data_IF_218658003094
#
_entry.id   IF_218658003094
#
_cell.length_a   1.000
_cell.length_b   1.000
_cell.length_c   1.000
_cell.angle_alpha   90.00
_cell.angle_beta   90.00
_cell.angle_gamma   90.00
#
_symmetry.space_group_name_H-M   'P 1'
#
loop_
_entity.id
_entity.type
_entity.pdbx_description
1 polymer ?
#
# COMPACT_ATOMS: atom_id res chain seq x y z
N UNK A 1 6.78 23.32 -6.15
CA UNK A 1 7.75 22.19 -6.08
C UNK A 1 7.91 20.68 -5.11
N UNK A 2 6.84 21.15 -4.52
CA UNK A 2 6.46 19.28 -4.00
C UNK A 2 5.77 18.71 -4.73
N UNK A 3 4.55 19.06 -5.18
CA UNK A 3 4.23 18.16 -6.23
C UNK A 3 4.81 17.73 -7.52
N UNK A 4 5.72 18.39 -8.21
CA UNK A 4 7.01 17.97 -9.57
C UNK A 4 7.84 17.03 -8.58
N UNK A 5 8.45 16.95 -7.22
CA UNK A 5 9.24 16.12 -6.66
C UNK A 5 8.52 14.72 -6.55
N UNK A 6 7.36 15.01 -5.92
CA UNK A 6 5.65 13.81 -5.80
C UNK A 6 5.95 12.98 -7.16
N UNK A 7 5.70 13.42 -8.57
CA UNK A 7 5.88 12.92 -9.72
C UNK A 7 7.20 12.42 -10.02
N UNK A 8 7.89 13.12 -9.62
CA UNK A 8 9.11 12.24 -10.13
C UNK A 8 9.89 10.97 -9.00
N UNK A 9 9.19 11.35 -7.99
CA UNK A 9 9.61 10.12 -6.75
C UNK A 9 8.01 9.04 -7.31
N UNK A 10 7.33 9.16 -8.01
CA UNK A 10 6.36 8.37 -8.35
C UNK A 10 7.43 7.32 -9.68
N UNK A 11 7.79 8.09 -10.12
CA UNK A 11 8.76 7.66 -11.49
C UNK A 11 9.83 6.92 -11.33
N UNK A 12 9.83 6.59 -9.99
CA UNK A 12 11.64 6.19 -9.29
C UNK A 12 12.76 6.37 -10.14
N UNK A 13 13.53 5.55 -10.57
CA UNK A 13 14.54 5.51 -10.94
C UNK A 13 14.77 6.65 -11.90
N UNK A 14 13.60 6.33 -13.01
CA UNK A 14 13.58 7.48 -14.55
C UNK A 14 13.16 8.85 -13.93
N UNK A 15 12.23 8.87 -12.98
CA UNK A 15 12.41 10.06 -12.45
C UNK A 15 13.29 10.32 -11.91
N UNK A 16 14.41 9.95 -11.20
CA UNK A 16 16.01 10.41 -10.71
C UNK A 16 16.52 10.79 -11.72
N UNK A 17 16.03 10.35 -13.00
CA UNK A 17 17.47 10.11 -14.18
C UNK A 17 17.16 11.83 -14.76
N UNK A 18 15.81 11.77 -14.94
CA UNK A 18 14.96 13.63 -15.36
C UNK A 18 15.35 14.60 -14.25
N UNK A 19 15.33 14.44 -13.19
CA UNK A 19 15.24 14.98 -12.47
C UNK A 19 16.97 15.59 -12.11
N UNK A 20 18.15 14.84 -12.09
CA UNK A 20 19.28 14.94 -12.00
C UNK A 20 19.22 15.41 -13.54
N UNK A 21 19.09 15.04 -14.66
CA UNK A 21 19.42 15.85 -16.14
C UNK A 21 19.12 17.52 -15.88
N UNK A 22 18.37 18.22 -15.33
CA UNK A 22 17.27 18.79 -14.91
C UNK A 22 18.59 19.51 -14.08
N UNK A 23 18.62 19.55 -12.96
CA UNK A 23 19.97 19.66 -11.69
C UNK A 23 21.04 20.02 -12.80
N UNK A 24 22.17 19.01 -13.29
CA UNK A 24 23.02 18.98 -14.03
C UNK A 24 23.05 19.89 -15.36
N UNK A 25 22.02 20.65 -15.74
CA UNK A 25 21.40 21.50 -16.66
C UNK A 25 21.11 22.63 -16.50
N UNK A 26 20.00 23.81 -16.66
CA UNK A 26 20.07 25.30 -16.69
C UNK A 26 18.80 25.15 -15.36
N UNK A 27 18.36 24.29 -15.23
CA UNK A 27 17.45 24.48 -14.14
C UNK A 27 17.45 24.29 -12.68
N UNK A 28 17.59 24.99 -11.81
CA UNK A 28 17.98 25.23 -10.15
C UNK A 28 16.87 23.64 -9.69
N UNK A 29 17.13 22.54 -10.16
CA UNK A 29 16.34 21.56 -9.02
C UNK A 29 17.39 20.88 -8.16
N UNK A 30 17.00 20.67 -7.16
CA UNK A 30 17.69 19.43 -6.26
C UNK A 30 17.44 18.27 -6.53
N UNK A 31 18.04 17.61 -7.77
CA UNK A 31 17.97 15.86 -7.25
C UNK A 31 18.18 15.42 -6.28
N UNK A 32 18.77 15.62 -5.31
CA UNK A 32 19.45 15.49 -4.35
C UNK A 32 18.44 14.85 -3.10
N UNK A 33 17.22 15.86 -3.08
CA UNK A 33 15.72 15.67 -2.65
C UNK A 33 15.14 13.89 -3.37
N UNK A 34 14.90 14.34 -4.42
CA UNK A 34 14.46 13.19 -5.01
C UNK A 34 15.16 11.87 -4.49
N UNK A 35 16.71 12.09 -4.79
CA UNK A 35 17.44 10.62 -4.93
C UNK A 35 16.71 10.39 -3.05
N UNK A 36 17.59 11.40 -2.28
CA UNK A 36 16.93 10.74 -0.74
C UNK A 36 15.31 10.69 -0.33
N UNK A 37 14.26 10.82 -0.74
CA UNK A 37 13.18 10.25 -0.94
C UNK A 37 13.03 8.84 -1.77
N UNK A 38 13.91 8.37 -2.82
CA UNK A 38 13.64 7.41 -3.07
C UNK A 38 15.01 6.43 -2.50
N UNK A 39 15.35 6.38 -1.94
CA UNK A 39 16.54 5.71 -0.96
C UNK A 39 15.62 5.86 0.68
N UNK A 40 14.97 6.85 1.43
CA UNK A 40 13.78 6.32 2.11
C UNK A 40 12.62 5.51 1.85
N UNK A 41 12.19 5.35 0.69
CA UNK A 41 11.25 4.53 0.45
C UNK A 41 11.38 3.17 -0.31
N UNK A 42 12.89 2.96 0.32
CA UNK A 42 12.91 1.38 -0.17
C UNK A 42 13.86 1.36 -1.47
N UNK A 43 14.06 2.36 -2.43
CA UNK A 43 14.98 1.49 -3.65
C UNK A 43 16.42 1.11 -3.37
N UNK A 44 16.91 0.60 -4.22
CA UNK A 44 18.35 0.13 -4.40
C UNK A 44 19.41 1.34 -4.22
N UNK A 45 20.15 1.36 -3.14
CA UNK A 45 21.07 2.79 -3.30
C UNK A 45 21.35 3.19 -4.58
N UNK A 46 22.78 1.96 -4.50
CA UNK A 46 23.46 2.13 -6.00
C UNK A 46 22.69 2.07 -7.19
N UNK A 47 21.96 1.92 -7.77
CA UNK A 47 20.54 2.09 -8.66
C UNK A 47 20.69 3.87 -8.46
N UNK A 48 20.39 4.55 -7.70
CA UNK A 48 19.86 5.63 -7.34
C UNK A 48 21.11 6.50 -7.79
N UNK A 49 22.28 6.32 -7.26
CA UNK A 49 23.25 6.69 -7.88
C UNK A 49 23.64 7.03 -8.73
N UNK A 50 23.70 5.68 -9.26
CA UNK A 50 24.12 5.67 -10.84
C UNK A 50 23.28 5.98 -12.12
N UNK A 51 21.45 5.94 -11.68
CA UNK A 51 20.62 6.94 -12.45
C UNK A 51 21.06 8.28 -12.46
N UNK A 52 20.95 8.93 -10.69
CA UNK A 52 21.36 10.33 -10.88
C UNK A 52 22.49 10.83 -11.21
N UNK A 53 23.46 9.83 -11.61
CA UNK A 53 25.26 10.08 -12.07
C UNK A 53 24.69 10.56 -13.71
N UNK A 54 24.00 9.54 -14.17
CA UNK A 54 24.06 9.52 -15.82
C UNK A 54 22.99 10.37 -16.01
N UNK A 55 22.33 10.79 -15.62
CA UNK A 55 21.07 11.90 -16.13
C UNK A 55 21.82 13.00 -15.72
N UNK A 56 22.47 13.69 -14.57
CA UNK A 56 23.19 14.75 -14.10
C UNK A 56 24.64 14.85 -15.41
N UNK A 57 25.24 14.03 -15.68
CA UNK A 57 26.22 13.92 -16.67
C UNK A 57 25.57 14.17 -17.82
N UNK A 58 24.61 13.83 -18.25
CA UNK A 58 24.28 14.29 -20.10
C UNK A 58 23.10 15.64 -19.67
N UNK A 59 22.83 16.11 -18.59
CA UNK A 59 22.88 17.73 -18.53
C UNK A 59 24.35 18.32 -18.51
N UNK A 60 25.02 18.03 -17.92
CA UNK A 60 26.26 18.94 -17.80
C UNK A 60 27.08 18.92 -19.41
N UNK A 61 26.78 17.76 -20.21
CA UNK A 61 27.08 17.82 -21.58
C UNK A 61 25.92 18.65 -22.49
N UNK A 62 24.86 19.22 -21.79
CA UNK A 62 24.11 20.38 -22.82
C UNK A 62 24.86 21.13 -22.93
N UNK A 63 25.78 21.57 -21.38
CA UNK A 63 26.39 22.98 -21.23
C UNK A 63 27.47 23.18 -21.75
N UNK A 64 28.28 21.62 -22.11
CA UNK A 64 29.51 21.66 -22.93
C UNK A 64 29.07 21.78 -24.50
N UNK A 65 27.65 21.39 -25.02
CA UNK A 65 27.12 21.55 -25.99
C UNK A 65 26.75 22.93 -26.54
N UNK A 66 26.30 23.74 -25.63
CA UNK A 66 25.97 25.11 -25.79
C UNK A 66 27.15 26.09 -25.75
N UNK A 67 28.36 25.73 -25.18
CA UNK A 67 29.99 26.21 -25.15
C UNK A 67 30.14 26.38 -26.45
N UNK A 68 30.29 25.21 -26.93
CA UNK A 68 30.44 24.30 -28.30
C UNK A 68 30.22 25.16 -29.55
N UNK A 69 28.79 24.80 -29.18
CA UNK A 69 28.46 26.36 -30.27
C UNK A 69 28.85 28.12 -30.61
N UNK A 70 28.95 28.08 -29.64
CA UNK A 70 29.01 29.54 -29.33
C UNK A 70 28.59 30.47 -29.02
N UNK A 71 27.25 30.04 -28.00
CA UNK A 71 26.02 30.90 -28.33
C UNK A 71 26.08 31.64 -26.69
N UNK A 72 26.84 32.49 -27.38
CA UNK A 72 26.93 33.11 -25.83
C UNK A 72 25.60 33.70 -25.23
N UNK A 73 24.67 34.59 -25.92
CA UNK A 73 23.46 35.32 -25.75
C UNK A 73 23.09 34.33 -25.18
N UNK A 74 22.50 32.60 -25.21
CA UNK A 74 22.11 31.42 -24.91
C UNK A 74 22.68 31.40 -23.27
N UNK A 75 23.84 31.14 -23.71
CA UNK A 75 24.59 30.92 -22.41
C UNK A 75 24.24 31.83 -21.32
N UNK A 76 24.63 32.86 -21.41
CA UNK A 76 24.09 33.92 -20.35
C UNK A 76 22.29 34.21 -19.73
N UNK A 77 21.62 33.84 -20.69
CA UNK A 77 20.03 33.76 -20.62
C UNK A 77 19.91 32.56 -19.83
N UNK A 78 20.00 31.82 -20.24
CA UNK A 78 19.58 30.40 -19.79
C UNK A 78 20.33 29.67 -19.02
N UNK A 79 21.84 29.61 -18.58
CA UNK A 79 22.48 29.59 -17.62
C UNK A 79 22.85 30.47 -16.93
N UNK A 80 22.22 31.51 -17.18
CA UNK A 80 22.95 32.73 -15.86
C UNK A 80 24.48 33.14 -15.58
N UNK A 81 25.61 32.21 -16.56
CA UNK A 81 26.53 32.43 -16.96
C UNK A 81 27.28 33.29 -17.54
N UNK A 82 27.06 34.60 -16.53
CA UNK A 82 28.35 35.79 -17.30
C UNK A 82 29.15 35.69 -18.18
N UNK A 83 29.58 35.98 -19.22
CA UNK A 83 30.65 36.10 -20.60
C UNK A 83 32.03 36.39 -19.40
N UNK A 84 32.30 37.34 -18.72
CA UNK A 84 33.38 36.95 -17.92
C UNK A 84 33.84 35.99 -17.42
N UNK A 85 32.97 35.05 -16.62
CA UNK A 85 32.77 33.76 -16.01
C UNK A 85 33.87 32.62 -16.66
N UNK A 86 33.01 32.66 -18.04
CA UNK A 86 33.43 31.73 -18.88
C UNK A 86 34.60 32.17 -19.26
N UNK A 87 35.34 32.83 -19.77
CA UNK A 87 36.84 33.59 -20.30
C UNK A 87 37.78 33.45 -18.98
N UNK A 88 37.41 33.41 -18.17
CA UNK A 88 37.93 33.28 -16.67
C UNK A 88 37.95 32.26 -16.20
N UNK A 89 37.47 30.94 -17.01
CA UNK A 89 37.56 29.73 -16.51
C UNK A 89 38.22 29.09 -17.83
N UNK A 90 37.73 29.94 -19.21
CA UNK A 90 38.68 29.33 -20.34
C UNK A 90 40.65 29.55 -20.16
N UNK A 91 40.31 30.99 -19.32
CA UNK A 91 42.05 31.23 -19.20
C UNK A 91 42.62 30.10 -18.50
N UNK A 92 41.66 29.56 -16.82
CA UNK A 92 42.43 28.71 -15.98
C UNK A 92 42.26 27.25 -16.08
N UNK A 93 41.52 26.69 -17.49
CA UNK A 93 41.69 26.06 -18.01
C UNK A 93 42.93 25.63 -19.52
N UNK A 94 43.15 26.46 -19.87
CA UNK A 94 44.39 26.51 -20.75
C UNK A 94 45.63 25.71 -20.39
N UNK A 95 45.70 24.65 -21.23
CA UNK A 95 46.72 23.42 -20.72
C UNK A 95 46.05 22.20 -19.94
N UNK A 96 44.99 22.15 -18.86
CA UNK A 96 44.48 21.48 -18.18
C UNK A 96 43.49 20.01 -18.96
N UNK A 97 42.83 20.63 -20.14
CA UNK A 97 42.35 19.63 -21.04
C UNK A 97 41.16 19.20 -20.16
N UNK A 98 40.50 18.02 -21.23
CA UNK A 98 39.42 17.78 -20.89
C UNK A 98 38.99 17.08 -19.64
N UNK A 99 40.15 16.57 -18.94
CA UNK A 99 40.09 16.08 -17.59
C UNK A 99 39.67 17.03 -16.44
N UNK A 100 39.25 18.20 -16.79
CA UNK A 100 38.73 19.47 -15.86
C UNK A 100 37.15 19.26 -15.85
N UNK A 101 36.72 18.53 -16.53
CA UNK A 101 35.28 17.91 -16.58
C UNK A 101 34.83 17.30 -15.24
N UNK A 102 35.77 16.54 -14.61
CA UNK A 102 35.43 15.76 -13.35
C UNK A 102 34.95 17.10 -12.09
N UNK A 103 35.78 18.03 -12.13
CA UNK A 103 35.09 19.27 -11.29
C UNK A 103 33.81 19.69 -11.38
N UNK A 104 33.42 19.28 -12.48
CA UNK A 104 31.68 19.56 -13.13
C UNK A 104 30.69 19.68 -12.03
N UNK A 105 30.92 18.83 -10.99
CA UNK A 105 29.60 18.59 -9.97
C UNK A 105 29.62 19.69 -8.96
N UNK A 106 30.92 20.73 -9.33
CA UNK A 106 30.89 22.11 -8.16
C UNK A 106 29.68 22.96 -8.33
N UNK A 107 28.84 23.16 -7.49
CA UNK A 107 28.17 24.37 -6.99
C UNK A 107 28.31 25.36 -7.73
N UNK A 108 27.99 26.11 -8.83
CA UNK A 108 27.93 27.32 -9.33
C UNK A 108 29.07 27.83 -10.34
N UNK A 109 29.99 26.74 -10.10
CA UNK A 109 31.37 26.51 -11.06
C UNK A 109 31.03 25.89 -11.92
N UNK A 110 30.36 24.59 -11.92
CA UNK A 110 30.46 23.19 -12.63
C UNK A 110 29.66 23.54 -13.91
N UNK A 111 28.72 24.56 -14.25
CA UNK A 111 28.71 24.89 -15.27
C UNK A 111 29.50 25.77 -16.37
N UNK A 112 30.25 26.77 -15.72
CA UNK A 112 31.16 27.75 -16.39
C UNK A 112 32.32 26.50 -16.75
N UNK A 113 32.97 25.43 -16.44
CA UNK A 113 33.61 24.84 -16.46
C UNK A 113 33.20 23.71 -17.41
N UNK A 114 32.11 23.34 -17.55
CA UNK A 114 31.51 22.53 -18.85
C UNK A 114 31.24 23.54 -20.42
N UNK A 115 30.86 24.61 -20.02
CA UNK A 115 31.12 25.58 -21.07
C UNK A 115 32.13 25.75 -22.04
N UNK A 116 33.31 26.40 -20.88
CA UNK A 116 34.43 26.49 -21.07
C UNK A 116 35.23 25.63 -22.12
N UNK A 117 35.01 24.71 -21.65
CA UNK A 117 35.69 23.01 -22.14
C UNK A 117 34.77 22.87 -23.49
N UNK A 118 33.61 23.13 -23.98
CA UNK A 118 32.72 23.40 -24.96
C UNK A 118 33.04 24.28 -25.82
N UNK A 119 33.63 25.31 -25.18
CA UNK A 119 34.30 26.24 -26.38
C UNK A 119 35.55 26.13 -26.48
N UNK A 120 36.35 25.61 -25.82
CA UNK A 120 37.88 24.78 -26.13
C UNK A 120 37.91 23.89 -27.02
N UNK A 121 37.08 23.03 -27.93
CA UNK A 121 36.36 22.15 -28.27
C UNK A 121 37.21 21.02 -27.72
N UNK A 122 36.93 20.74 -26.39
CA UNK A 122 38.01 19.45 -25.61
C UNK A 122 37.61 18.01 -26.50
N UNK A 123 37.85 16.99 -25.80
CA UNK A 123 38.17 15.63 -26.38
C UNK A 123 36.67 15.20 -25.42
N UNK A 124 35.16 14.97 -26.59
CA UNK A 124 33.93 14.52 -26.20
C UNK A 124 34.15 13.29 -25.45
N UNK A 125 34.53 12.49 -25.44
CA UNK A 125 35.23 11.15 -24.77
C UNK A 125 35.43 11.33 -23.74
N UNK A 126 36.77 12.08 -23.41
CA UNK A 126 37.22 12.10 -22.22
C UNK A 126 36.58 13.17 -21.15
N UNK A 127 35.74 14.60 -21.74
CA UNK A 127 34.90 14.81 -21.36
C UNK A 127 33.90 14.40 -20.37
N UNK A 128 33.19 14.03 -21.47
CA UNK A 128 32.54 12.85 -20.59
C UNK A 128 32.73 11.63 -19.51
N UNK A 129 33.55 10.69 -19.88
CA UNK A 129 34.09 9.81 -19.11
C UNK A 129 34.54 11.07 -17.46
N UNK A 130 35.13 12.06 -17.73
CA UNK A 130 35.95 12.77 -16.38
C UNK A 130 34.55 13.08 -15.81
N UNK A 131 33.73 13.97 -16.62
CA UNK A 131 32.51 14.57 -15.86
C UNK A 131 31.58 13.18 -14.85
N UNK A 132 31.42 12.24 -15.54
CA UNK A 132 30.63 11.11 -14.86
C UNK A 132 31.21 10.67 -13.66
N UNK A 133 32.69 10.43 -13.75
CA UNK A 133 33.45 10.27 -12.82
C UNK A 133 32.97 10.96 -11.57
N UNK A 134 33.28 12.35 -11.97
CA UNK A 134 33.20 13.36 -10.65
C UNK A 134 31.78 13.22 -10.50
N UNK A 135 30.56 13.27 -10.92
CA UNK A 135 29.06 13.36 -10.69
C UNK A 135 28.79 12.12 -9.99
N UNK A 136 29.07 10.91 -10.40
CA UNK A 136 29.29 9.55 -9.87
C UNK A 136 30.16 9.64 -8.28
N UNK A 137 31.31 10.36 -8.02
CA UNK A 137 31.53 10.43 -6.72
C UNK A 137 30.97 11.52 -5.85
N UNK A 138 30.09 12.50 -6.44
CA UNK A 138 29.44 13.55 -5.85
C UNK A 138 28.26 12.89 -5.09
N UNK A 139 27.07 11.84 -6.03
CA UNK A 139 26.28 11.19 -5.37
C UNK A 139 26.06 9.88 -4.68
N UNK A 140 27.51 9.42 -4.57
CA UNK A 140 28.17 8.73 -3.87
C UNK A 140 28.33 9.55 -2.42
N UNK A 141 29.11 10.80 -2.06
CA UNK A 141 29.35 11.00 -1.02
C UNK A 141 28.02 11.31 -0.08
N UNK A 142 27.10 12.05 -1.26
CA UNK A 142 25.99 12.80 -0.63
C UNK A 142 24.85 11.24 -0.31
N UNK A 143 25.06 9.88 -0.85
CA UNK A 143 24.53 9.13 -0.16
C UNK A 143 25.22 8.41 0.65
N UNK A 144 26.37 8.72 1.43
CA UNK A 144 26.86 8.15 2.31
C UNK A 144 26.63 9.20 3.90
N UNK A 145 26.65 10.20 2.83
CA UNK A 145 26.11 11.35 4.23
C UNK A 145 24.80 11.07 4.70
N UNK A 146 23.76 11.16 3.99
CA UNK A 146 22.11 10.53 3.66
C UNK A 146 21.79 8.94 5.20
N UNK A 147 23.17 8.33 4.22
CA UNK A 147 22.98 7.01 5.48
C UNK A 147 23.95 7.21 7.24
N UNK A 148 24.84 8.16 7.03
CA UNK A 148 25.08 8.77 8.40
C UNK A 148 24.13 9.19 9.44
N UNK A 149 23.25 10.39 8.38
CA UNK A 149 22.28 10.78 9.18
C UNK A 149 21.36 10.16 9.41
N UNK A 150 20.76 9.10 8.88
CA UNK A 150 19.59 7.67 8.44
C UNK A 150 20.05 7.09 9.98
N UNK A 151 21.27 6.83 9.94
CA UNK A 151 21.78 5.83 11.11
C UNK A 151 21.81 6.36 12.03
N UNK A 152 21.94 7.60 12.44
CA UNK A 152 21.94 8.72 13.89
C UNK A 152 20.87 9.21 14.23
N UNK A 153 19.41 9.04 13.90
CA UNK A 153 18.14 9.29 13.99
C UNK A 153 17.19 8.31 14.50
N UNK A 154 17.62 7.00 14.16
CA UNK A 154 16.68 5.66 14.36
C UNK A 154 16.55 5.91 15.83
N UNK A 155 15.96 5.92 16.72
CA UNK A 155 16.09 5.16 17.95
C UNK A 155 15.73 4.14 17.73
N UNK A 156 16.56 2.75 18.37
CA UNK A 156 16.38 1.51 18.20
C UNK A 156 15.32 0.81 18.33
N UNK A 157 14.82 0.67 17.36
CA UNK A 157 13.97 -0.37 17.19
C UNK A 157 13.84 -1.90 17.79
N UNK A 158 13.65 -2.04 18.85
CA UNK A 158 13.94 -2.95 19.31
C UNK A 158 13.98 -4.20 18.48
N UNK A 159 14.93 -5.01 17.47
CA UNK A 159 14.85 -5.71 16.09
C UNK A 159 14.22 -7.09 16.90
N UNK A 160 13.08 -7.24 17.20
CA UNK A 160 12.58 -8.70 17.31
C UNK A 160 13.47 -9.86 16.23
N UNK A 161 14.00 -10.46 16.55
CA UNK A 161 14.73 -11.45 15.84
C UNK A 161 14.34 -12.69 14.98
N UNK A 162 12.60 -12.33 15.17
CA UNK A 162 11.61 -12.89 14.91
C UNK A 162 10.64 -13.04 13.49
N UNK A 163 11.24 -13.96 12.64
CA UNK A 163 10.66 -13.93 11.15
C UNK A 163 9.22 -13.30 11.51
N UNK A 164 9.39 -12.75 9.95
CA UNK A 164 7.78 -12.06 9.81
C UNK A 164 6.84 -12.23 8.68
N UNK A 165 5.72 -12.98 9.15
CA UNK A 165 4.95 -13.00 8.22
C UNK A 165 3.73 -12.16 8.01
N UNK A 166 3.23 -11.81 6.87
CA UNK A 166 2.05 -10.49 6.57
C UNK A 166 0.79 -11.38 6.08
N UNK A 167 -0.05 -10.26 6.99
CA UNK A 167 -1.08 -10.50 6.15
C UNK A 167 -1.92 -9.61 5.45
N UNK A 168 -3.14 -9.86 5.26
CA UNK A 168 -3.73 -8.83 3.99
C UNK A 168 -4.20 -8.04 5.07
N UNK A 169 -5.65 -8.42 5.99
CA UNK A 169 -6.12 -7.57 7.20
C UNK A 169 -6.26 -7.76 8.40
N UNK A 170 -6.39 -7.00 9.10
CA UNK A 170 -6.06 -6.52 10.48
C UNK A 170 -7.53 -8.55 11.38
N UNK A 171 -9.08 -8.67 10.51
CA UNK A 171 -9.12 -10.23 11.51
C UNK A 171 -8.21 -10.89 11.01
N UNK A 172 -7.76 -11.61 9.81
CA UNK A 172 -6.57 -12.57 9.66
C UNK A 172 -5.46 -12.17 10.46
N UNK A 173 -4.64 -10.69 10.87
CA UNK A 173 -4.10 -10.98 11.81
C UNK A 173 -4.27 -11.75 13.34
N UNK A 174 -5.40 -11.06 13.60
CA UNK A 174 -5.42 -12.27 15.05
C UNK A 174 -5.63 -13.38 15.04
N UNK A 175 -6.36 -14.32 13.82
CA UNK A 175 -6.38 -15.17 13.68
C UNK A 175 -5.15 -15.76 13.35
N UNK A 176 -4.06 -15.03 12.80
CA UNK A 176 -2.66 -15.22 12.59
C UNK A 176 -2.03 -15.43 13.50
N UNK A 177 -1.98 -14.10 15.20
CA UNK A 177 -1.45 -13.82 16.29
C UNK A 177 -1.50 -15.19 17.24
N UNK A 178 -3.06 -15.38 17.20
CA UNK A 178 -3.72 -16.73 17.44
C UNK A 178 -3.27 -17.90 17.75
N UNK A 179 -2.55 -18.17 16.02
CA UNK A 179 -1.89 -19.26 15.75
C UNK A 179 -0.21 -19.50 16.44
N UNK A 180 0.30 -18.22 16.14
CA UNK A 180 1.60 -18.31 16.04
C UNK A 180 2.60 -17.66 16.98
N UNK A 181 1.58 -17.41 17.85
CA UNK A 181 2.31 -16.74 19.53
C UNK A 181 3.51 -15.93 18.96
N UNK A 182 4.16 -16.59 19.85
CA UNK A 182 6.20 -15.68 20.12
C UNK A 182 7.03 -15.94 18.91
N UNK A 183 6.27 -17.07 17.87
CA UNK A 183 7.34 -17.50 16.72
C UNK A 183 7.46 -16.76 15.44
N UNK A 184 6.43 -16.02 15.35
CA UNK A 184 6.28 -14.97 14.10
C UNK A 184 5.82 -13.49 15.22
N UNK A 185 5.57 -12.89 14.30
CA UNK A 185 6.03 -11.48 14.18
C UNK A 185 4.77 -10.55 13.25
N UNK A 186 3.50 -10.83 13.12
CA UNK A 186 2.84 -10.57 11.93
C UNK A 186 2.70 -9.42 11.68
N UNK A 187 2.72 -8.64 10.43
CA UNK A 187 2.61 -7.56 10.11
C UNK A 187 1.11 -7.54 9.04
N UNK A 188 0.58 -6.54 9.21
CA UNK A 188 -0.73 -6.39 8.16
C UNK A 188 -0.87 -5.13 7.10
N UNK A 189 -0.86 -5.75 6.02
CA UNK A 189 -0.70 -4.84 4.72
C UNK A 189 -2.05 -3.92 4.43
N UNK A 190 -2.75 -3.94 4.91
CA UNK A 190 -4.07 -2.79 4.49
C UNK A 190 -4.25 -2.37 6.17
N UNK A 191 -3.94 -0.66 6.41
CA UNK A 191 -3.91 -0.32 7.53
C UNK A 191 -5.60 0.23 7.95
N UNK A 192 -5.45 0.26 9.14
CA UNK A 192 -7.03 0.08 10.22
C UNK A 192 -7.66 1.95 8.98
N UNK A 193 -9.01 1.54 8.99
CA UNK A 193 -10.08 2.33 8.36
C UNK A 193 -9.57 2.73 7.07
N UNK A 194 -8.30 1.99 6.31
CA UNK A 194 -8.71 2.02 4.40
C UNK A 194 -9.41 0.38 4.15
N UNK A 195 -10.02 0.67 3.19
CA UNK A 195 -10.96 0.00 2.65
C UNK A 195 -10.04 -1.37 1.01
N UNK A 196 -10.35 -2.65 1.73
CA UNK A 196 -9.61 -3.42 0.80
C UNK A 196 -9.90 -3.86 -0.21
N UNK A 197 -10.98 -2.78 -0.77
CA UNK A 197 -11.69 -3.03 -1.91
C UNK A 197 -11.19 -2.14 -3.23
N UNK A 198 -10.11 -1.17 -2.45
CA UNK A 198 -9.52 0.05 -3.12
C UNK A 198 -8.16 0.57 -2.57
N UNK A 199 -7.93 -0.56 -1.97
CA UNK A 199 -6.30 -0.08 -1.39
C UNK A 199 -5.39 -0.81 -2.30
N UNK A 200 -4.24 0.41 -1.91
CA UNK A 200 -2.79 0.28 -2.86
C UNK A 200 -1.89 0.42 -1.92
N UNK A 201 -1.46 -0.45 -1.99
CA UNK A 201 0.11 -1.12 -0.99
C UNK A 201 1.40 0.18 -1.74
N UNK A 202 1.77 0.49 -0.58
CA UNK A 202 2.58 1.56 -0.84
C UNK A 202 4.58 0.71 -1.55
N UNK A 203 4.93 1.15 -2.47
CA UNK A 203 6.08 0.74 -2.76
C UNK A 203 7.41 0.78 -1.14
N UNK A 204 6.73 1.14 -0.35
CA UNK A 204 7.85 0.53 1.26
C UNK A 204 7.39 -0.79 1.96
N UNK A 205 6.05 -0.49 1.92
CA UNK A 205 5.05 -1.80 2.02
C UNK A 205 4.98 -3.04 1.23
N UNK A 206 5.38 -3.10 -0.31
CA UNK A 206 5.67 -4.10 -1.25
C UNK A 206 7.37 -4.37 -0.95
N UNK A 207 8.27 -4.14 -0.24
CA UNK A 207 9.49 -4.15 -0.04
C UNK A 207 9.47 -5.11 1.44
N UNK A 208 8.37 -4.55 2.67
CA UNK A 208 8.73 -4.52 3.67
C UNK A 208 7.66 -6.52 3.52
N UNK A 209 7.25 -6.53 2.59
CA UNK A 209 6.14 -7.77 2.32
C UNK A 209 7.59 -8.74 1.71
N UNK A 210 7.79 -8.13 0.51
CA UNK A 210 8.41 -8.88 0.04
C UNK A 210 10.04 -9.51 1.47
N UNK A 211 10.41 -8.87 2.30
CA UNK A 211 11.06 -9.08 3.31
C UNK A 211 10.41 -10.34 4.52
N UNK A 212 9.13 -10.47 4.30
CA UNK A 212 8.53 -11.71 5.08
C UNK A 212 8.76 -12.84 4.57
N UNK A 213 8.71 -13.88 5.50
CA UNK A 213 8.70 -15.38 5.41
C UNK A 213 7.40 -16.12 4.22
N UNK A 214 6.05 -15.70 4.45
CA UNK A 214 5.03 -16.03 3.88
C UNK A 214 3.82 -14.34 3.67
N UNK A 215 2.77 -14.24 2.79
CA UNK A 215 2.03 -13.85 2.77
C UNK A 215 0.82 -14.44 3.22
N UNK A 216 0.21 -14.77 4.09
CA UNK A 216 -1.29 -15.11 4.21
C UNK A 216 -2.30 -14.17 3.82
N UNK A 217 -3.20 -14.35 3.19
CA UNK A 217 -4.11 -14.11 1.99
C UNK A 217 -5.47 -14.39 2.06
N UNK A 218 -6.42 -13.47 1.84
CA UNK A 218 -8.18 -14.52 1.73
C UNK A 218 -8.44 -14.59 0.32
N UNK A 219 -7.56 -14.31 -0.57
CA UNK A 219 -7.32 -14.90 -1.96
C UNK A 219 -8.73 -14.02 -3.45
N UNK A 220 -9.61 -13.62 -2.46
CA UNK A 220 -10.49 -12.96 -3.43
C UNK A 220 -10.48 -11.57 -3.01
N UNK A 221 -10.00 -10.81 -2.01
CA UNK A 221 -9.80 -9.67 -1.73
C UNK A 221 -9.59 -8.52 -2.93
N UNK A 222 -10.47 -7.44 -3.78
CA UNK A 222 -9.97 -6.04 -4.37
C UNK A 222 -8.59 -6.51 -4.89
N UNK A 223 -8.25 -5.58 -3.87
CA UNK A 223 -6.55 -5.37 -4.00
C UNK A 223 -5.59 -6.79 -3.97
N UNK A 224 -5.88 -7.52 -3.27
CA UNK A 224 -4.97 -8.93 -3.11
C UNK A 224 -4.78 -9.31 -4.46
N UNK A 225 -5.90 -9.38 -5.61
CA UNK A 225 -6.07 -10.14 -7.05
C UNK A 225 -5.35 -8.95 -8.17
N UNK A 226 -5.95 -7.83 -7.49
CA UNK A 226 -4.58 -6.46 -8.53
C UNK A 226 -3.11 -6.76 -8.18
N UNK A 227 -2.79 -6.74 -7.09
CA UNK A 227 -1.76 -7.04 -6.77
C UNK A 227 -0.90 -8.26 -6.58
N UNK A 228 -1.64 -9.71 -6.93
CA UNK A 228 -1.06 -10.74 -6.84
C UNK A 228 0.10 -11.22 -7.98
N UNK A 229 -0.02 -10.45 -9.27
CA UNK A 229 0.64 -10.95 -10.96
C UNK A 229 2.21 -9.90 -9.91
N UNK A 230 1.89 -8.32 -9.87
CA UNK A 230 2.87 -7.63 -9.45
C UNK A 230 3.58 -8.36 -8.29
N UNK A 231 3.24 -8.88 -7.17
CA UNK A 231 3.76 -9.58 -6.01
C UNK A 231 4.46 -10.05 -6.74
N UNK A 232 3.94 -11.29 -7.38
CA UNK A 232 5.13 -12.76 -7.77
C UNK A 232 6.07 -12.26 -8.95
N UNK A 233 5.63 -11.10 -9.44
CA UNK A 233 6.86 -10.80 -10.31
C UNK A 233 8.40 -10.13 -9.61
N UNK A 234 7.82 -9.62 -8.61
CA UNK A 234 8.68 -8.47 -7.83
C UNK A 234 9.19 -9.11 -6.58
N UNK A 235 8.50 -10.62 -6.10
CA UNK A 235 9.34 -11.30 -5.04
C UNK A 235 8.89 -12.64 -5.05
N UNK A 236 9.54 -13.25 -5.60
CA UNK A 236 8.99 -14.64 -6.74
C UNK A 236 9.52 -15.61 -5.16
N UNK A 237 10.18 -15.45 -4.42
CA UNK A 237 10.72 -16.29 -3.72
C UNK A 237 9.43 -16.26 -1.93
N UNK A 238 8.66 -14.87 -2.09
CA UNK A 238 7.94 -15.38 -1.28
C UNK A 238 6.45 -15.97 -1.36
N UNK A 239 6.63 -16.70 -0.52
CA UNK A 239 5.57 -17.90 -0.16
C UNK A 239 3.90 -17.00 0.12
N UNK A 240 2.91 -17.16 -0.84
CA UNK A 240 1.88 -17.44 -0.52
C UNK A 240 1.03 -17.76 -0.66
N UNK A 241 0.30 -17.80 0.74
CA UNK A 241 -0.84 -18.98 1.21
C UNK A 241 -2.12 -18.17 0.94
N UNK A 242 -3.27 -18.79 0.46
CA UNK A 242 -4.54 -18.83 0.45
C UNK A 242 -5.38 -19.33 1.48
N UNK A 243 -5.96 -18.61 2.15
CA UNK A 243 -6.71 -19.23 3.60
C UNK A 243 -7.91 -19.56 3.11
N UNK A 244 -8.57 -19.11 1.76
CA UNK A 244 -9.34 -19.14 1.27
C UNK A 244 -9.75 -20.64 0.59
N UNK A 245 -8.79 -21.39 0.39
CA UNK A 245 -8.56 -22.33 0.01
C UNK A 245 -9.37 -23.74 0.17
N UNK A 246 -10.72 -24.42 -0.44
CA UNK A 246 -11.35 -25.46 0.12
C UNK A 246 -12.47 -24.85 1.12
N UNK A 247 -12.51 -23.61 1.26
CA UNK A 247 -13.86 -22.95 1.74
C UNK A 247 -15.49 -22.94 0.90
N UNK A 248 -16.36 -23.40 1.68
CA UNK A 248 -17.41 -23.42 1.06
C UNK A 248 -18.11 -21.24 0.69
N UNK A 249 -17.40 -21.07 -0.13
CA UNK A 249 -17.72 -19.65 -1.27
C UNK A 249 -19.22 -19.75 -1.24
N UNK A 250 -19.41 -18.58 -0.90
CA UNK A 250 -20.77 -17.87 -1.94
C UNK A 250 -20.61 -17.11 -3.03
N UNK A 251 -21.10 -17.93 -4.32
CA UNK A 251 -21.14 -17.08 -5.20
C UNK A 251 -22.10 -16.34 -6.32
N UNK A 252 -22.10 -15.66 -6.54
CA UNK A 252 -22.82 -14.63 -7.23
C UNK A 252 -24.13 -15.35 -8.37
N UNK A 253 -24.55 -15.86 -7.89
CA UNK A 253 -25.87 -16.36 -8.72
C UNK A 253 -26.34 -15.17 -9.72
N UNK A 254 -26.19 -15.42 -10.98
CA UNK A 254 -26.54 -14.44 -12.21
C UNK A 254 -27.87 -13.86 -12.53
N UNK A 255 -28.63 -14.28 -11.71
CA UNK A 255 -30.17 -14.46 -11.70
C UNK A 255 -30.75 -14.02 -10.51
N UNK A 256 -30.94 -12.22 -10.21
CA UNK A 256 -32.46 -11.49 -10.20
C UNK A 256 -31.53 -9.83 -9.33
N UNK A 257 -31.53 -9.30 -10.31
CA UNK A 257 -31.81 -7.62 -10.02
C UNK A 257 -30.36 -7.09 -8.99
N UNK A 258 -30.19 -5.59 -9.86
CA UNK A 258 -29.82 -4.69 -8.80
C UNK A 258 -28.33 -5.37 -8.01
N UNK A 259 -27.73 -6.44 -7.97
CA UNK A 259 -26.72 -7.30 -7.36
C UNK A 259 -25.33 -6.51 -7.57
N UNK A 260 -24.43 -6.49 -6.16
CA UNK A 260 -23.22 -6.01 -6.06
C UNK A 260 -22.27 -7.57 -6.87
N UNK A 261 -21.75 -6.90 -8.08
CA UNK A 261 -21.08 -7.87 -8.82
C UNK A 261 -19.62 -7.80 -8.27
N UNK A 262 -18.57 -8.67 -7.69
CA UNK A 262 -17.58 -8.88 -7.64
C UNK A 262 -16.84 -9.68 -8.77
N UNK A 263 -15.62 -9.09 -8.50
CA UNK A 263 -14.66 -9.16 -10.29
C UNK A 263 -14.61 -10.34 -10.84
N UNK A 264 -14.81 -11.27 -9.61
CA UNK A 264 -15.01 -12.97 -9.87
C UNK A 264 -15.82 -13.59 -9.96
N UNK A 265 -17.03 -13.11 -8.94
CA UNK A 265 -18.40 -13.54 -8.61
C UNK A 265 -18.02 -14.43 -7.25
N UNK A 266 -17.45 -13.96 -6.97
CA UNK A 266 -17.24 -14.51 -5.31
C UNK A 266 -17.12 -13.53 -4.57
N UNK A 267 -17.78 -13.85 -3.30
CA UNK A 267 -17.74 -13.02 -2.39
C UNK A 267 -16.40 -13.40 -1.32
N UNK A 268 -15.69 -11.93 -1.02
CA UNK A 268 -14.79 -12.26 -0.90
C UNK A 268 -15.04 -11.98 0.98
N UNK A 269 -15.90 -11.24 1.36
CA UNK A 269 -15.94 -11.48 2.78
C UNK A 269 -15.70 -12.81 3.96
N UNK A 270 -14.57 -13.79 3.41
CA UNK A 270 -14.85 -14.88 4.21
C UNK A 270 -14.45 -15.13 5.28
N UNK A 271 -14.00 -14.30 6.44
CA UNK A 271 -13.80 -14.41 7.51
C UNK A 271 -14.85 -13.91 8.50
N UNK A 272 -16.07 -13.38 7.93
CA UNK A 272 -17.16 -13.29 8.67
C UNK A 272 -17.69 -14.43 8.80
N UNK A 273 -17.88 -15.31 9.09
CA UNK A 273 -18.24 -16.31 9.29
C UNK A 273 -17.27 -17.68 10.35
N UNK A 274 -17.95 -18.08 11.34
CA UNK A 274 -17.47 -18.69 12.09
C UNK A 274 -16.64 -20.20 11.84
N UNK A 275 -18.02 -20.73 10.85
CA UNK A 275 -17.37 -21.94 9.86
C UNK A 275 -15.82 -21.83 8.86
N UNK A 276 -16.38 -20.65 8.07
CA UNK A 276 -14.74 -20.20 7.86
C UNK A 276 -13.48 -19.99 8.54
N UNK A 277 -13.80 -19.11 9.75
CA UNK A 277 -12.54 -18.79 10.31
C UNK A 277 -11.95 -19.99 10.81
N UNK A 278 -12.66 -21.39 11.05
CA UNK A 278 -12.08 -22.03 12.01
C UNK A 278 -11.78 -23.23 10.78
N UNK A 279 -12.14 -23.04 9.59
CA UNK A 279 -10.87 -24.09 8.53
C UNK A 279 -9.69 -23.07 8.31
N UNK A 280 -10.03 -21.48 8.46
CA UNK A 280 -8.98 -20.75 7.94
C UNK A 280 -7.44 -20.63 9.12
N UNK A 281 -8.01 -21.04 10.32
CA UNK A 281 -7.25 -21.63 11.52
C UNK A 281 -6.32 -22.69 11.48
N UNK A 282 -7.25 -23.99 10.39
CA UNK A 282 -6.05 -24.62 10.38
C UNK A 282 -5.51 -24.89 9.03
N UNK A 283 -5.87 -24.01 8.72
CA UNK A 283 -4.84 -23.51 7.31
C UNK A 283 -3.73 -23.15 7.43
N UNK A 284 -3.50 -21.48 8.85
CA UNK A 284 -2.86 -21.11 9.20
C UNK A 284 -1.88 -22.00 10.08
N UNK A 285 -2.18 -23.02 10.75
CA UNK A 285 -1.39 -23.99 11.26
C UNK A 285 -1.10 -24.81 10.36
N UNK A 286 -1.02 -25.18 9.37
CA UNK A 286 -0.54 -25.64 8.37
C UNK A 286 0.70 -25.29 8.09
N UNK A 287 0.17 -23.98 7.40
CA UNK A 287 1.31 -22.55 6.96
C UNK A 287 2.18 -22.41 8.02
N UNK A 288 2.15 -22.06 8.78
CA UNK A 288 3.20 -22.02 10.15
C UNK A 288 4.23 -22.72 10.33
N UNK A 289 3.63 -24.13 10.00
CA UNK A 289 4.42 -25.96 10.46
C UNK A 289 5.07 -25.86 9.41
N UNK A 290 4.66 -25.23 8.00
CA UNK A 290 5.50 -25.89 6.98
C UNK A 290 6.92 -24.53 6.78
N UNK A 291 6.33 -23.51 7.21
CA UNK A 291 7.29 -22.15 7.05
C UNK A 291 8.66 -22.37 8.47
N UNK A 292 7.77 -23.17 9.82
CA UNK A 292 8.82 -23.61 11.01
C UNK A 292 8.13 -24.90 11.34
N UNK A 293 9.06 -25.92 11.00
CA UNK A 293 8.58 -27.17 11.59
C UNK A 293 8.63 -27.25 13.36
N UNK A 294 10.08 -27.12 13.16
CA UNK A 294 9.62 -26.66 15.41
C UNK A 294 8.62 -26.40 15.70
N UNK A 295 8.06 -25.57 15.24
CA UNK A 295 6.88 -24.95 16.11
C UNK A 295 5.48 -25.69 16.16
N UNK A 296 5.97 -27.06 15.23
CA UNK A 296 4.58 -28.14 14.86
C UNK A 296 3.30 -28.33 15.86
N UNK A 297 3.84 -28.18 17.39
CA UNK A 297 3.41 -28.96 18.52
C UNK A 297 2.73 -27.75 19.19
N UNK A 298 3.49 -26.64 19.12
CA UNK A 298 2.47 -25.59 19.35
C UNK A 298 1.61 -24.55 18.60
N UNK A 299 1.94 -24.92 17.41
CA UNK A 299 0.75 -24.47 16.57
C UNK A 299 -0.57 -24.89 16.40
N UNK A 300 -0.57 -26.82 16.59
CA UNK A 300 -1.61 -27.48 16.61
C UNK A 300 -2.25 -26.66 18.07
N UNK A 301 -1.73 -27.13 19.04
CA UNK A 301 -2.54 -26.65 20.62
C UNK A 301 -2.80 -25.40 20.50
N UNK A 302 -2.06 -24.11 20.05
CA UNK A 302 -2.68 -22.56 19.30
C UNK A 302 -4.01 -22.97 18.57
N UNK A 303 -3.95 -23.74 17.82
CA UNK A 303 -4.90 -23.61 16.60
C UNK A 303 -6.23 -24.28 17.19
N UNK A 304 -5.96 -25.28 18.33
CA UNK A 304 -6.90 -26.25 19.20
C UNK A 304 -7.69 -24.96 20.37
N UNK A 305 -6.61 -24.34 21.08
CA UNK A 305 -7.36 -23.14 21.57
C UNK A 305 -8.16 -22.05 20.38
N UNK A 306 -7.48 -21.95 19.33
CA UNK A 306 -8.45 -20.56 18.82
C UNK A 306 -9.65 -21.23 17.86
N UNK A 307 -9.75 -22.57 17.46
CA UNK A 307 -11.00 -23.44 17.49
C UNK A 307 -12.01 -22.58 18.21
N UNK A 308 -12.00 -23.63 19.76
CA UNK A 308 -12.83 -23.04 20.40
C UNK A 308 -13.21 -21.76 20.91
N UNK A 309 -12.23 -20.82 21.03
CA UNK A 309 -12.65 -19.56 20.63
C UNK A 309 -13.78 -19.08 20.21
N UNK A 310 -13.74 -19.78 18.60
CA UNK A 310 -14.56 -19.28 17.36
C UNK A 310 -15.72 -20.46 17.63
N UNK A 311 -15.96 -21.35 17.90
CA UNK A 311 -17.00 -22.54 18.10
C UNK A 311 -17.81 -21.93 19.31
N UNK A 312 -16.92 -21.30 20.79
CA UNK A 312 -18.00 -20.28 21.26
C UNK A 312 -18.40 -19.11 21.16
N UNK A 313 -17.91 -18.23 20.32
CA UNK A 313 -18.48 -16.96 19.50
C UNK A 313 -19.66 -17.55 18.52
N UNK A 314 -19.31 -18.85 17.70
CA UNK A 314 -20.45 -19.42 16.72
C UNK A 314 -21.89 -19.34 18.15
N UNK A 315 -21.50 -20.28 18.83
CA UNK A 315 -22.56 -21.17 19.81
C UNK A 315 -23.36 -19.96 21.17
N UNK A 316 -22.48 -18.80 20.94
CA UNK A 316 -23.41 -17.33 21.62
C UNK A 316 -24.55 -16.71 20.31
N UNK A 317 -23.27 -16.28 19.05
CA UNK A 317 -24.45 -15.87 18.23
C UNK A 317 -25.32 -16.99 17.77
N UNK A 318 -25.48 -17.93 17.83
CA UNK A 318 -26.70 -19.01 17.54
C UNK A 318 -27.81 -18.78 18.80
N UNK A 319 -27.06 -18.66 20.16
CA UNK A 319 -28.29 -18.16 21.02
C UNK A 319 -28.39 -17.02 21.19
N UNK A 320 -28.07 -15.63 20.51
CA UNK A 320 -28.29 -14.43 20.70
C UNK A 320 -29.62 -14.57 19.61
N UNK A 321 -29.49 -14.75 18.35
CA UNK A 321 -30.28 -14.87 17.29
C UNK A 321 -31.50 -16.06 17.75
N UNK A 322 -31.48 -17.11 18.35
CA UNK A 322 -32.20 -17.86 18.13
C UNK A 322 -33.06 -17.28 19.41
N UNK A 323 -33.69 -16.03 19.97
CA UNK A 323 -34.39 -15.43 20.80
C UNK A 323 -35.53 -15.11 20.28
N UNK A 324 -36.89 -15.11 20.57
CA UNK A 324 -38.21 -14.60 20.06
C UNK A 324 -37.77 -13.38 20.05
N UNK A 325 -37.69 -12.77 18.98
CA UNK A 325 -37.93 -11.30 18.54
C UNK A 325 -36.57 -11.11 17.70
N UNK A 326 -35.65 -11.82 17.78
CA UNK A 326 -34.47 -11.31 16.88
C UNK A 326 -34.70 -10.96 15.64
N UNK A 327 -33.75 -9.98 15.15
CA UNK A 327 -34.26 -9.74 13.59
C UNK A 327 -33.63 -11.10 13.04
N UNK A 328 -34.75 -10.84 11.22
CA UNK A 328 -34.26 -11.91 10.58
C UNK A 328 -33.73 -11.66 9.60
N UNK A 329 -33.70 -9.80 9.16
CA UNK A 329 -33.17 -9.39 7.93
C UNK A 329 -32.46 -7.79 8.81
N UNK A 330 -31.42 -7.41 7.76
CA UNK A 330 -30.72 -6.61 8.16
C UNK A 330 -30.46 -5.57 7.04
N UNK A 331 -29.90 -4.59 7.08
CA UNK A 331 -29.55 -3.75 6.10
C UNK A 331 -28.09 -3.19 6.71
N UNK A 332 -27.08 -3.17 5.25
CA UNK A 332 -25.96 -3.09 5.70
C UNK A 332 -25.35 -2.18 4.91
N UNK A 333 -24.58 -1.22 4.64
CA UNK A 333 -24.14 -0.34 4.03
C UNK A 333 -23.42 -1.23 2.51
N UNK A 334 -21.97 -1.93 2.97
CA UNK A 334 -21.20 -2.39 2.02
C UNK A 334 -21.61 -4.04 2.50
N UNK A 335 -21.90 -5.05 1.27
CA UNK A 335 -22.19 -6.20 1.79
C UNK A 335 -21.58 -7.49 2.30
N UNK A 336 -21.03 -6.93 3.50
CA UNK A 336 -19.52 -7.51 4.40
C UNK A 336 -19.74 -8.87 4.88
N UNK A 337 -21.25 -8.88 5.33
CA UNK A 337 -21.55 -9.77 6.14
C UNK A 337 -22.77 -10.87 5.78
N UNK A 338 -22.09 -11.21 3.98
CA UNK A 338 -22.36 -11.99 3.21
C UNK A 338 -22.27 -13.99 4.23
N UNK A 339 -21.54 -13.82 4.36
CA UNK A 339 -21.01 -15.69 5.17
C UNK A 339 -22.20 -15.58 6.67
N UNK A 340 -22.14 -14.36 7.58
CA UNK A 340 -22.19 -14.27 8.72
C UNK A 340 -24.06 -14.22 8.38
N UNK A 341 -24.37 -13.87 7.30
CA UNK A 341 -26.04 -13.85 7.13
C UNK A 341 -26.67 -15.44 6.85
N UNK A 342 -25.44 -16.40 5.83
CA UNK A 342 -25.41 -17.25 5.48
C UNK A 342 -25.80 -18.63 6.93
N UNK A 343 -24.58 -18.37 7.29
CA UNK A 343 -24.44 -19.42 8.86
C UNK A 343 -25.28 -19.05 9.93
N UNK A 344 -26.31 -17.45 9.95
CA UNK A 344 -27.14 -17.90 11.02
C UNK A 344 -28.82 -17.82 10.46
N UNK A 345 -28.58 -18.17 9.14
CA UNK A 345 -29.97 -17.85 8.44
C UNK A 345 -30.55 -16.45 8.60
N UNK A 346 -29.93 -15.59 8.02
CA UNK A 346 -30.30 -14.10 8.04
C UNK A 346 -30.71 -13.39 6.82
N UNK A 347 -31.21 -12.56 6.08
CA UNK A 347 -31.29 -11.79 5.04
C UNK A 347 -30.30 -10.32 4.75
N UNK A 348 -29.28 -10.81 4.39
CA UNK A 348 -28.85 -9.54 4.20
C UNK A 348 -29.60 -8.37 2.85
N UNK A 349 -29.16 -7.11 3.36
CA UNK A 349 -29.92 -6.33 2.18
C UNK A 349 -29.17 -4.97 2.07
N UNK A 350 -28.00 -4.74 1.23
CA UNK A 350 -26.88 -3.62 1.16
C UNK A 350 -27.60 -2.55 0.55
N UNK A 351 -26.99 -1.43 0.95
CA UNK A 351 -27.44 0.12 0.78
C UNK A 351 -26.87 0.54 -0.60
N UNK A 352 -25.56 0.45 -0.75
CA UNK A 352 -24.40 0.49 -2.01
C UNK A 352 -25.14 -0.69 -2.90
N UNK A 353 -24.47 -0.23 -4.31
CA UNK A 353 -24.72 -1.04 -5.33
C UNK A 353 -23.53 -1.22 -6.22
N UNK A 354 -22.51 -2.44 -5.81
CA UNK A 354 -21.33 -2.25 -6.56
C UNK A 354 -20.65 -0.83 -6.24
N UNK A 355 -20.30 -0.84 -4.94
CA UNK A 355 -19.23 0.45 -4.19
C UNK A 355 -19.94 1.47 -4.89
N UNK A 356 -20.98 1.35 -5.37
CA UNK A 356 -21.58 3.28 -5.89
C UNK A 356 -23.18 3.49 -4.88
N UNK A 357 -22.99 4.81 -4.64
CA UNK A 357 -23.21 5.59 -4.05
C UNK A 357 -24.87 5.34 -4.50
N UNK A 358 -26.01 5.41 -3.86
CA UNK A 358 -27.47 5.06 -3.80
C UNK A 358 -28.08 6.20 -4.84
N UNK A 359 -28.39 5.55 -5.78
CA UNK A 359 -29.19 6.46 -6.78
C UNK A 359 -31.49 6.92 -5.70
N UNK A 360 -31.94 8.10 -5.87
CA UNK A 360 -32.56 8.67 -5.65
C UNK A 360 -33.81 7.29 -5.78
N UNK A 361 -34.30 7.14 -6.54
CA UNK A 361 -34.84 5.73 -7.32
C UNK A 361 -34.88 4.36 -6.13
N UNK A 362 -33.45 4.27 -6.03
CA UNK A 362 -33.21 2.96 -5.10
C UNK A 362 -32.60 3.38 -3.59
N UNK A 363 -32.90 4.91 -3.73
CA UNK A 363 -33.10 4.89 -1.73
C UNK A 363 -34.85 4.42 -1.64
N UNK A 364 -35.23 5.17 -2.68
CA UNK A 364 -37.12 4.80 -2.52
C UNK A 364 -37.34 3.25 -1.65
N UNK A 365 -36.66 2.26 -3.34
CA UNK A 365 -36.57 1.22 -3.18
C UNK A 365 -36.34 0.35 -2.04
N UNK A 366 -35.15 0.82 -1.15
CA UNK A 366 -34.44 0.27 0.16
C UNK A 366 -35.62 0.80 1.05
N UNK A 367 -36.07 2.14 1.37
CA UNK A 367 -36.89 2.50 2.13
C UNK A 367 -37.97 1.38 2.07
N UNK A 368 -38.62 1.12 1.10
CA UNK A 368 -40.10 0.10 0.77
C UNK A 368 -39.39 -1.09 1.36
N UNK A 369 -38.67 -1.68 0.52
CA UNK A 369 -37.84 -2.83 1.13
C UNK A 369 -37.66 -2.91 2.72
N UNK A 370 -37.02 -1.93 3.46
CA UNK A 370 -37.07 -1.51 4.73
C UNK A 370 -38.13 -1.91 5.80
N UNK A 371 -38.94 -1.73 5.32
CA UNK A 371 -40.44 -1.66 5.79
C UNK A 371 -41.49 -2.78 5.28
N UNK A 372 -40.88 -3.57 4.27
CA UNK A 372 -41.18 -4.99 4.07
C UNK A 372 -40.76 -5.71 4.62
N UNK A 373 -39.23 -5.59 4.80
CA UNK A 373 -39.16 -6.87 5.62
C UNK A 373 -38.78 -6.71 7.03
N UNK A 374 -39.37 -5.55 7.63
CA UNK A 374 -39.58 -4.91 9.05
C UNK A 374 -38.14 -5.12 9.29
N UNK A 375 -37.09 -4.74 8.59
CA UNK A 375 -35.52 -4.20 9.01
C UNK A 375 -35.42 -2.94 10.58
N UNK A 376 -35.10 -3.61 11.15
CA UNK A 376 -34.91 -2.48 12.60
C UNK A 376 -33.73 -1.94 13.11
N UNK A 377 -32.37 -2.46 11.61
CA UNK A 377 -31.14 -2.13 11.83
C UNK A 377 -30.36 -1.72 10.66
N UNK A 378 -29.55 -0.81 10.26
CA UNK A 378 -28.85 -0.77 9.42
C UNK A 378 -27.48 -0.12 10.02
N UNK A 379 -26.64 -1.57 9.33
CA UNK A 379 -25.02 -1.24 9.67
C UNK A 379 -24.38 -0.56 8.75
N UNK A 380 -23.52 0.05 9.07
CA UNK A 380 -22.25 1.00 8.37
C UNK A 380 -21.14 0.95 9.02
N UNK A 381 -20.31 0.64 8.28
CA UNK A 381 -18.63 0.54 8.65
C UNK A 381 -17.72 1.62 8.61
N UNK A 382 -16.97 1.73 8.77
CA UNK A 382 -15.71 3.23 9.16
C UNK A 382 -15.28 3.80 7.86
N UNK A 383 -15.34 2.82 6.66
CA UNK A 383 -15.02 3.22 5.25
C UNK A 383 -15.65 4.08 4.55
N UNK A 384 -17.38 4.13 5.01
CA UNK A 384 -18.00 4.22 4.16
C UNK A 384 -18.67 5.56 4.85
N UNK A 385 -19.42 6.53 3.98
CA UNK A 385 -20.36 7.66 4.36
C UNK A 385 -21.97 7.65 5.01
N UNK A 386 -22.22 7.64 6.34
CA UNK A 386 -23.35 7.05 6.92
C UNK A 386 -24.90 7.81 6.46
N UNK A 387 -24.58 9.09 5.64
CA UNK A 387 -26.06 10.34 5.12
C UNK A 387 -26.92 9.48 4.68
N UNK A 388 -26.51 8.53 3.61
CA UNK A 388 -27.70 7.11 3.35
C UNK A 388 -28.33 6.68 4.25
N UNK A 389 -27.14 5.78 4.93
CA UNK A 389 -28.03 4.81 6.03
C UNK A 389 -28.57 5.73 7.10
N UNK A 390 -28.42 7.60 7.57
CA UNK A 390 -29.55 8.24 8.12
C UNK A 390 -30.91 8.30 7.46
N UNK A 391 -30.79 8.57 6.66
CA UNK A 391 -31.62 9.22 5.20
C UNK A 391 -32.80 7.99 5.57
N UNK A 392 -32.38 6.44 5.23
CA UNK A 392 -33.42 5.45 5.27
C UNK A 392 -33.64 5.51 6.96
N UNK A 393 -33.10 5.13 7.78
CA UNK A 393 -33.07 5.79 9.24
C UNK A 393 -34.34 6.74 9.68
N UNK A 394 -34.68 7.67 9.43
CA UNK A 394 -35.58 8.94 9.27
C UNK A 394 -36.51 8.43 8.78
N UNK A 395 -36.82 7.71 7.75
CA UNK A 395 -37.97 7.26 7.05
C UNK A 395 -38.74 5.65 7.67
N UNK A 396 -37.99 5.13 8.06
CA UNK A 396 -38.46 3.95 8.14
C UNK A 396 -38.22 3.33 10.30
N UNK A 397 -37.60 4.50 10.79
CA UNK A 397 -37.43 4.23 12.26
C UNK A 397 -36.84 3.05 12.55
N UNK A 398 -35.90 2.65 11.70
CA UNK A 398 -34.73 1.73 12.13
C UNK A 398 -33.26 2.44 12.32
N UNK A 399 -32.57 1.60 13.14
CA UNK A 399 -31.88 2.34 14.32
C UNK A 399 -30.34 2.77 12.68
N UNK A 400 -29.57 3.02 12.88
CA UNK A 400 -28.12 2.92 12.08
C UNK A 400 -27.15 2.43 13.79
N UNK A 401 -26.34 1.66 13.22
CA UNK A 401 -25.03 1.35 13.45
C UNK A 401 -23.64 0.62 13.01
N UNK A 402 -23.24 1.25 14.17
CA UNK A 402 -21.70 0.95 13.63
C UNK A 402 -21.11 -0.35 13.84
N UNK A 403 -20.06 -0.78 12.53
CA UNK A 403 -19.87 -1.94 12.87
C UNK A 403 -19.03 -1.85 12.23
N UNK A 404 -17.66 -3.13 12.61
CA UNK A 404 -16.38 -2.95 11.85
C UNK A 404 -16.03 -4.35 11.56
N UNK A 405 -16.37 -5.39 10.44
CA UNK A 405 -15.98 -6.40 10.06
C UNK A 405 -14.73 -6.68 9.84
N UNK A 406 -13.49 -5.23 9.71
CA UNK A 406 -12.15 -5.20 9.37
C UNK A 406 -11.47 -5.02 11.23
N UNK A 407 -12.06 -5.22 12.07
CA UNK A 407 -11.67 -4.99 13.48
C UNK A 407 -11.16 -6.11 13.60
N UNK A 408 -9.52 -6.11 14.57
CA UNK A 408 -8.60 -6.88 14.87
C UNK A 408 -9.18 -8.03 15.87
N UNK A 409 -10.02 -7.37 16.60
CA UNK A 409 -10.85 -8.34 17.97
C UNK A 409 -12.36 -9.13 17.35
N UNK A 410 -11.60 -10.29 16.26
CA UNK A 410 -12.42 -10.60 15.54
C UNK A 410 -13.83 -11.17 16.55
N UNK A 411 -13.92 -12.28 17.76
CA UNK A 411 -14.84 -12.59 18.12
C UNK A 411 -15.64 -11.54 19.04
N UNK A 412 -15.51 -10.21 19.09
CA UNK A 412 -15.76 -9.37 20.13
C UNK A 412 -16.94 -8.47 18.77
N UNK A 413 -16.60 -8.23 17.74
CA UNK A 413 -17.24 -7.85 16.43
C UNK A 413 -18.42 -8.89 16.11
N UNK A 414 -18.42 -10.02 15.90
CA UNK A 414 -19.48 -11.17 15.14
C UNK A 414 -20.34 -11.14 16.91
N UNK A 415 -20.10 -10.77 17.99
CA UNK A 415 -21.09 -10.89 18.97
C UNK A 415 -21.39 -9.63 19.15
N UNK A 416 -21.20 -8.09 18.48
CA UNK A 416 -21.60 -7.20 18.88
C UNK A 416 -22.62 -7.14 17.56
N UNK A 417 -21.99 -7.51 16.23
CA UNK A 417 -23.28 -7.80 15.07
C UNK A 417 -24.67 -8.75 16.20
N UNK A 418 -24.36 -9.64 16.22
CA UNK A 418 -25.65 -10.74 16.80
C UNK A 418 -26.25 -10.14 17.78
N UNK A 419 -25.61 -9.19 18.68
CA UNK A 419 -26.45 -8.13 19.94
C UNK A 419 -26.72 -7.25 19.46
N UNK A 420 -26.91 -6.61 18.41
CA UNK A 420 -27.26 -5.55 17.55
C UNK A 420 -28.70 -6.47 16.78
N UNK A 421 -28.42 -7.22 16.86
CA UNK A 421 -29.66 -8.26 15.81
C UNK A 421 -30.49 -8.75 16.80
N UNK A 422 -29.88 -9.11 17.73
CA UNK A 422 -31.06 -9.59 19.34
C UNK A 422 -31.40 -8.66 20.48
N UNK A 423 -31.74 -6.81 19.53
CA UNK A 423 -31.75 -5.99 20.85
C UNK A 423 -32.84 -5.90 20.94
N UNK A 424 -33.65 -6.11 20.27
CA UNK A 424 -35.45 -5.86 20.31
C UNK A 424 -35.59 -6.79 21.36
N UNK A 425 -35.01 -8.33 21.32
CA UNK A 425 -35.85 -9.41 22.28
C UNK A 425 -35.08 -8.80 23.50
N UNK A 426 -34.18 -8.34 23.87
CA UNK A 426 -33.62 -7.76 24.87
C UNK A 426 -34.25 -6.53 26.03
N UNK A 427 -35.00 -5.93 24.95
CA UNK A 427 -35.86 -5.07 25.47
C UNK A 427 -37.42 -5.06 25.43
N UNK A 428 -38.15 -6.01 25.04
CA UNK A 428 -39.22 -6.29 24.99
C UNK A 428 -40.44 -7.13 26.15
N UNK A 429 -39.18 -7.25 27.95
CA UNK A 429 -39.59 -8.34 28.37
C UNK A 429 -40.09 -6.92 29.84
#
# INVERSE_FOLDING_TARGET
>A
MESLIQILTDWGYAGLFLSALLAGSIVPFSSELVMAALVAMGLKPWLCVLSASLGNTLGGLTCYWLGRLGRTDWIEKYLGVKPEKVEKMQRFLQGRGALMAFFTFLPFVGEAIAVALGFMRSNLALTSLSMFAGKLARYVVMLLALMGVLSSCTPPKAATDKPVVTVSIEPVRYLVEAVAGDRFQVSCLVPKGASPETYDPTPRQLTELSGSRAWLRTGHLGFERAWAERLEANAPDLQAVDLSEGLELIRDTLAAGHGHHHVDGVEPHVWCSARNARQMALHIAHALTRLDKAGEALYRQRCDSLCRVIDRTDSLCRALLARPGADRAFMIYHPALSYFARDYGLRQIPVEAGGKEPSPSWLKELVDTCRKERVRVIFVQPEFDRRHAELIALQTGARVVNINPLAYDWPEEMLRVARELAYSALHTQ
#
